data_IF_431757175025
#
_entry.id   IF_431757175025
#
_cell.length_a   1.000
_cell.length_b   1.000
_cell.length_c   1.000
_cell.angle_alpha   90.00
_cell.angle_beta   90.00
_cell.angle_gamma   90.00
#
_symmetry.space_group_name_H-M   'P 1'
#
loop_
_entity.id
_entity.type
_entity.pdbx_description
1 polymer ?
#
# COMPACT_ATOMS: atom_id res chain seq x y z
N UNK A 1 17.91 1.90 3.09
CA UNK A 1 18.38 1.17 4.48
C UNK A 1 19.46 0.08 3.93
N UNK A 2 18.96 -1.01 3.44
CA UNK A 2 20.24 -1.61 3.05
C UNK A 2 21.81 -1.67 2.91
N UNK A 3 22.02 -0.73 2.06
CA UNK A 3 22.96 0.52 1.23
C UNK A 3 23.56 0.95 2.64
N UNK A 4 22.79 1.35 3.69
CA UNK A 4 23.32 2.39 4.67
C UNK A 4 23.61 1.28 5.94
N UNK A 5 22.58 -0.08 6.02
CA UNK A 5 22.84 -0.54 7.04
C UNK A 5 24.85 -1.28 6.81
N UNK A 6 25.09 -1.75 5.09
CA UNK A 6 26.24 -1.68 4.39
C UNK A 6 27.21 -1.20 4.99
N UNK A 7 26.67 0.04 4.71
CA UNK A 7 27.72 1.52 4.30
C UNK A 7 28.47 1.98 5.89
N UNK A 8 27.36 1.93 7.04
CA UNK A 8 27.73 2.80 8.02
C UNK A 8 27.53 1.33 9.24
N UNK A 9 28.31 1.14 9.49
CA UNK A 9 28.82 -0.28 10.67
C UNK A 9 28.70 0.43 12.33
N UNK A 10 28.37 1.21 12.34
CA UNK A 10 27.96 2.04 13.75
C UNK A 10 26.95 2.34 14.06
N UNK A 11 26.07 1.79 12.96
CA UNK A 11 24.34 2.55 12.87
C UNK A 11 23.86 1.47 12.68
N UNK A 12 22.56 1.11 13.11
CA UNK A 12 21.66 0.05 13.32
C UNK A 12 20.17 0.21 13.11
N UNK A 13 19.72 0.06 11.92
CA UNK A 13 18.59 -0.12 11.49
C UNK A 13 17.69 -1.30 11.61
N UNK A 14 16.42 -0.86 12.64
CA UNK A 14 15.58 -1.92 12.54
C UNK A 14 14.42 -1.61 12.30
N UNK A 15 13.17 -2.70 11.75
CA UNK A 15 12.37 -2.59 10.89
C UNK A 15 11.38 -3.22 12.06
N UNK A 16 10.43 -2.85 12.44
CA UNK A 16 9.43 -3.34 13.50
C UNK A 16 8.17 -3.74 12.95
N UNK A 17 7.80 -5.37 12.86
CA UNK A 17 6.23 -5.23 12.56
C UNK A 17 5.56 -5.38 14.00
N UNK A 18 3.95 -5.00 13.39
CA UNK A 18 2.93 -4.33 14.58
C UNK A 18 2.27 -5.80 14.41
N UNK A 19 2.03 -6.59 13.62
CA UNK A 19 0.83 -7.48 12.71
C UNK A 19 1.38 -8.43 13.61
N UNK A 20 1.95 -9.17 13.18
CA UNK A 20 2.59 -10.46 12.98
C UNK A 20 3.89 -11.03 12.77
N UNK A 21 4.30 -12.29 13.54
CA UNK A 21 6.12 -12.87 13.12
C UNK A 21 5.56 -13.75 11.36
N UNK A 22 4.56 -13.76 11.33
CA UNK A 22 4.61 -14.23 9.69
C UNK A 22 4.77 -13.00 8.70
N UNK A 23 3.74 -12.06 8.95
CA UNK A 23 4.10 -10.37 7.68
C UNK A 23 5.61 -10.34 7.97
N UNK A 24 6.04 -10.54 9.22
CA UNK A 24 7.58 -9.66 9.26
C UNK A 24 8.24 -10.79 8.55
N UNK A 25 7.94 -11.84 8.86
CA UNK A 25 8.97 -12.73 7.88
C UNK A 25 8.61 -12.62 6.27
N UNK A 26 7.31 -12.35 5.98
CA UNK A 26 7.13 -12.45 4.58
C UNK A 26 7.53 -10.54 4.37
N UNK A 27 8.10 -10.21 4.47
CA UNK A 27 8.45 -8.80 4.41
C UNK A 27 10.05 -8.96 4.44
N UNK A 28 11.08 -9.55 5.41
CA UNK A 28 12.17 -10.17 5.48
C UNK A 28 12.56 -10.77 4.23
N UNK A 29 11.64 -11.58 3.41
CA UNK A 29 11.90 -12.38 2.35
C UNK A 29 11.62 -11.28 0.93
N UNK A 30 10.65 -10.50 1.02
CA UNK A 30 10.15 -9.24 0.16
C UNK A 30 10.85 -8.72 -0.21
N UNK A 31 12.03 -7.75 1.07
CA UNK A 31 12.85 -7.03 1.11
C UNK A 31 14.61 -7.58 0.83
N UNK A 32 14.89 -8.63 0.64
CA UNK A 32 15.75 -9.44 1.32
C UNK A 32 16.74 -8.86 2.12
N UNK A 33 16.26 -9.05 3.50
CA UNK A 33 16.91 -8.53 4.79
C UNK A 33 18.17 -9.39 4.60
N UNK A 34 18.55 -10.54 4.05
CA UNK A 34 18.88 -11.75 4.69
C UNK A 34 20.49 -11.19 4.10
N UNK A 35 20.45 -9.75 2.70
CA UNK A 35 21.93 -9.19 2.50
C UNK A 35 22.36 -7.92 3.33
N UNK A 36 21.31 -7.61 3.82
CA UNK A 36 21.97 -7.31 5.09
C UNK A 36 21.85 -7.44 6.81
N UNK A 37 23.14 -7.80 6.67
CA UNK A 37 22.93 -8.36 8.10
C UNK A 37 22.95 -7.58 9.87
N UNK A 38 23.33 -6.10 9.18
CA UNK A 38 22.82 -5.21 10.09
C UNK A 38 21.53 -3.99 9.86
N UNK A 39 20.60 -4.66 9.19
CA UNK A 39 19.53 -4.65 9.73
C UNK A 39 18.60 -5.80 10.09
N UNK A 40 18.08 -5.42 11.29
CA UNK A 40 17.34 -6.05 12.39
C UNK A 40 15.93 -6.01 11.95
N UNK A 41 15.27 -6.98 11.68
CA UNK A 41 14.11 -6.99 11.13
C UNK A 41 12.85 -7.94 12.35
N UNK A 42 12.14 -7.48 12.90
CA UNK A 42 11.91 -7.72 14.52
C UNK A 42 10.01 -7.36 14.22
N UNK A 43 9.69 -8.07 15.37
CA UNK A 43 8.17 -8.25 15.56
C UNK A 43 8.05 -7.92 16.68
N UNK A 44 6.53 -7.47 17.02
CA UNK A 44 5.76 -7.21 18.25
C UNK A 44 4.81 -8.46 18.65
N UNK A 45 5.04 -9.53 19.27
CA UNK A 45 4.44 -10.56 19.18
C UNK A 45 3.22 -10.33 19.78
N UNK A 46 2.73 -9.48 20.99
CA UNK A 46 1.11 -8.50 21.09
C UNK A 46 1.09 -7.40 21.33
N UNK A 47 -0.07 -6.96 21.69
CA UNK A 47 -0.37 -5.34 22.02
C UNK A 47 0.67 -5.19 22.90
N UNK A 48 0.65 -5.87 24.16
CA UNK A 48 0.68 -5.84 25.50
C UNK A 48 2.22 -5.71 25.30
N UNK A 49 3.33 -6.47 24.40
CA UNK A 49 4.84 -5.93 24.39
C UNK A 49 4.80 -4.47 23.47
N UNK A 50 3.95 -3.49 23.34
CA UNK A 50 4.39 -2.85 22.35
C UNK A 50 4.27 -1.63 23.48
N UNK A 51 6.11 -1.12 23.16
CA UNK A 51 6.41 0.13 23.89
C UNK A 51 5.85 1.20 23.56
N UNK A 52 5.70 1.97 24.81
CA UNK A 52 5.06 2.64 25.51
C UNK A 52 5.66 4.16 24.98
N UNK A 53 5.39 5.04 24.50
CA UNK A 53 6.02 5.73 23.82
C UNK A 53 6.72 5.80 22.06
N UNK A 54 6.43 4.46 21.66
CA UNK A 54 6.94 4.47 20.47
C UNK A 54 5.86 3.90 19.45
N UNK A 55 5.34 5.41 18.37
CA UNK A 55 4.17 4.87 17.91
C UNK A 55 4.04 3.64 17.45
N UNK A 56 3.31 3.36 16.13
CA UNK A 56 3.60 2.44 15.22
C UNK A 56 4.59 2.55 14.24
N UNK A 57 5.12 1.45 14.46
CA UNK A 57 6.91 0.87 13.76
C UNK A 57 6.83 0.82 12.59
N UNK A 58 5.80 -0.15 11.98
CA UNK A 58 5.42 -1.06 10.52
C UNK A 58 5.64 0.04 9.53
N UNK A 59 4.45 -0.39 8.87
CA UNK A 59 4.66 0.71 7.20
C UNK A 59 5.10 2.26 7.36
N UNK A 60 4.98 2.07 8.97
CA UNK A 60 5.45 4.24 9.43
C UNK A 60 6.55 4.60 9.35
N UNK A 61 7.70 3.69 8.68
CA UNK A 61 9.52 4.48 9.39
C UNK A 61 10.39 2.94 10.15
N UNK A 62 11.32 3.21 10.07
CA UNK A 62 12.16 2.39 11.39
C UNK A 62 12.82 2.94 12.07
N UNK A 63 13.24 2.39 12.97
CA UNK A 63 14.01 2.91 14.19
C UNK A 63 15.53 3.00 13.36
N UNK A 64 16.57 3.94 14.50
CA UNK A 64 17.89 4.31 13.88
C UNK A 64 18.21 4.14 15.54
N UNK A 65 19.49 3.36 15.77
CA UNK A 65 20.52 3.62 16.67
C UNK A 65 21.64 3.21 16.46
N UNK A 66 22.60 3.94 17.61
CA UNK A 66 24.02 3.95 17.21
C UNK A 66 24.77 2.73 17.77
N UNK A 67 26.12 2.58 17.44
CA UNK A 67 26.83 1.61 17.50
C UNK A 67 27.03 1.01 19.18
N UNK A 68 26.25 2.34 20.66
CA UNK A 68 26.38 1.42 22.21
C UNK A 68 24.65 1.53 22.02
N UNK A 69 23.81 1.34 21.41
CA UNK A 69 22.35 0.96 21.46
C UNK A 69 21.65 2.33 21.68
N UNK A 70 21.89 3.38 21.59
CA UNK A 70 21.03 4.53 21.71
C UNK A 70 20.58 4.48 20.42
N UNK A 71 18.93 5.02 20.91
CA UNK A 71 18.29 5.40 19.88
C UNK A 71 18.50 6.49 19.42
N UNK A 72 18.42 7.19 17.53
CA UNK A 72 19.32 8.02 17.10
C UNK A 72 17.58 8.81 17.09
N UNK A 73 16.89 7.90 16.29
CA UNK A 73 15.39 8.27 16.02
C UNK A 73 14.30 6.66 16.23
N UNK A 74 13.56 7.19 17.18
CA UNK A 74 12.71 6.16 17.28
C UNK A 74 11.35 5.91 16.67
N UNK A 75 11.43 7.02 15.24
CA UNK A 75 10.48 6.12 14.03
C UNK A 75 11.13 7.50 13.38
N UNK A 76 11.35 7.00 12.03
CA UNK A 76 11.27 7.60 10.96
C UNK A 76 10.48 8.03 9.88
N UNK A 77 10.55 8.93 8.97
CA UNK A 77 9.89 9.03 8.25
C UNK A 77 9.03 8.07 7.30
N UNK A 78 7.98 7.97 7.30
CA UNK A 78 7.33 6.47 6.86
C UNK A 78 7.36 7.10 4.89
N UNK A 79 8.47 5.98 4.50
CA UNK A 79 8.29 6.47 3.01
C UNK A 79 7.19 6.11 1.84
N UNK A 80 6.23 5.65 2.95
CA UNK A 80 4.62 5.53 1.97
C UNK A 80 4.24 6.82 1.80
N UNK A 81 4.57 7.40 3.18
CA UNK A 81 3.80 8.48 3.32
C UNK A 81 4.65 9.95 2.80
N UNK A 82 5.78 9.90 2.77
CA UNK A 82 6.99 11.00 2.38
C UNK A 82 7.15 11.02 1.56
N UNK A 83 7.46 9.66 0.58
CA UNK A 83 8.20 9.17 -0.54
C UNK A 83 9.82 9.26 -0.67
N UNK A 84 10.24 9.45 -1.48
CA UNK A 84 11.80 10.04 -1.26
C UNK A 84 12.48 11.29 -0.16
N UNK A 85 11.56 11.96 0.38
CA UNK A 85 11.61 12.57 2.08
C UNK A 85 12.21 11.91 2.58
N UNK A 86 11.10 10.51 2.85
CA UNK A 86 11.78 9.75 3.94
C UNK A 86 13.33 9.43 3.90
N UNK A 87 14.06 9.34 2.67
CA UNK A 87 15.23 8.75 2.41
C UNK A 87 16.26 9.98 2.98
N UNK A 88 15.85 11.37 2.31
CA UNK A 88 16.58 12.61 3.01
C UNK A 88 16.39 12.71 4.56
N UNK A 89 15.39 12.55 5.33
CA UNK A 89 15.61 12.26 6.52
C UNK A 89 15.93 11.60 7.26
N UNK A 90 16.52 10.79 7.04
CA UNK A 90 17.68 9.31 7.33
C UNK A 90 19.04 10.08 6.57
N UNK A 91 18.97 10.60 5.48
CA UNK A 91 20.46 10.91 5.54
C UNK A 91 20.88 11.88 6.42
N UNK A 92 19.74 13.25 6.93
CA UNK A 92 19.95 14.08 7.56
C UNK A 92 20.57 13.38 9.03
N UNK A 93 20.05 12.67 9.87
CA UNK A 93 19.61 12.06 10.93
C UNK A 93 21.52 11.37 10.96
N UNK A 94 21.82 10.48 9.48
CA UNK A 94 23.61 10.23 9.61
C UNK A 94 24.38 11.10 9.62
N UNK A 95 24.12 11.87 8.69
CA UNK A 95 25.15 12.84 8.88
C UNK A 95 25.80 13.72 10.23
N UNK A 96 24.69 13.63 10.84
CA UNK A 96 24.43 14.04 12.85
C UNK A 96 25.57 13.33 13.27
N UNK A 97 25.65 12.20 12.74
CA UNK A 97 25.68 10.87 13.88
C UNK A 97 27.31 9.84 13.36
N UNK A 98 27.23 10.45 12.04
CA UNK A 98 28.73 9.93 11.53
C UNK A 98 29.43 10.79 10.33
N UNK A 99 29.82 11.91 10.57
CA UNK A 99 30.04 13.11 10.00
C UNK A 99 31.28 13.18 8.82
N UNK A 100 32.49 11.84 9.34
CA UNK A 100 33.42 11.67 8.65
C UNK A 100 32.97 10.37 7.44
N UNK A 101 31.73 10.17 7.50
CA UNK A 101 30.93 9.64 6.10
C UNK A 101 30.55 10.41 5.35
N UNK A 102 30.10 11.70 5.25
CA UNK A 102 29.83 12.81 4.76
C UNK A 102 30.34 13.58 3.95
N UNK A 103 31.57 13.85 4.77
CA UNK A 103 32.81 14.64 4.91
C UNK A 103 32.24 16.07 5.07
N UNK A 104 33.52 16.54 6.10
CA UNK A 104 32.71 17.86 6.78
C UNK A 104 32.59 19.18 5.94
N UNK A 105 31.56 18.82 5.17
CA UNK A 105 30.79 20.43 4.47
C UNK A 105 30.82 21.62 5.58
N UNK A 106 32.38 22.13 6.03
CA UNK A 106 32.02 23.70 6.24
C UNK A 106 30.83 24.23 5.62
N UNK A 107 29.80 24.72 6.25
CA UNK A 107 28.46 24.85 5.50
C UNK A 107 27.41 24.33 5.61
N UNK A 108 26.26 24.60 6.37
CA UNK A 108 25.81 26.28 6.69
C UNK A 108 25.03 25.51 8.36
N UNK A 109 24.79 26.81 9.01
CA UNK A 109 23.72 27.24 9.97
C UNK A 109 22.09 26.91 9.62
N UNK A 110 22.09 25.50 9.85
CA UNK A 110 20.12 25.43 10.00
C UNK A 110 20.28 24.97 11.33
N UNK A 111 20.83 25.69 12.36
CA UNK A 111 20.34 26.25 13.61
C UNK A 111 18.53 26.66 14.02
N UNK A 112 18.02 26.14 14.04
CA UNK A 112 16.87 26.03 15.58
C UNK A 112 15.38 26.20 14.78
N UNK A 113 14.77 24.72 14.91
CA UNK A 113 13.49 24.64 14.82
C UNK A 113 13.43 22.93 15.26
N UNK A 114 14.34 22.06 15.98
CA UNK A 114 13.89 21.29 16.49
C UNK A 114 14.68 20.67 17.81
N UNK A 115 14.10 22.02 19.02
CA UNK A 115 14.26 21.29 20.24
C UNK A 115 12.90 21.48 20.38
N UNK A 116 11.97 19.58 20.81
CA UNK A 116 11.26 19.53 21.04
C UNK A 116 10.74 18.16 20.96
N UNK A 117 11.88 17.23 20.82
CA UNK A 117 10.89 15.79 20.58
C UNK A 117 11.20 14.36 21.53
N UNK A 118 11.65 15.25 22.49
CA UNK A 118 11.94 14.22 23.65
C UNK A 118 11.11 14.72 25.06
N UNK A 119 10.08 15.22 25.08
CA UNK A 119 8.88 15.43 25.80
C UNK A 119 8.61 14.49 26.98
N UNK A 120 8.94 13.98 27.74
CA UNK A 120 9.18 12.80 28.82
C UNK A 120 7.89 13.91 30.06
N UNK A 121 6.85 13.71 29.63
CA UNK A 121 5.91 14.53 30.33
C UNK A 121 5.32 13.87 31.39
N UNK A 122 4.74 13.67 32.54
CA UNK A 122 4.08 13.84 33.46
C UNK A 122 2.85 14.34 33.88
N UNK A 123 1.77 14.61 33.23
CA UNK A 123 0.69 14.99 32.67
C UNK A 123 -0.49 14.53 33.49
N UNK A 124 -0.80 14.56 34.69
CA UNK A 124 -2.45 14.21 34.61
C UNK A 124 -3.49 14.96 34.81
N UNK A 125 -4.21 14.36 33.48
CA UNK A 125 -5.64 15.47 33.55
C UNK A 125 -6.52 13.88 33.31
N UNK A 126 -7.39 13.80 34.31
CA UNK A 126 -8.67 13.42 34.39
C UNK A 126 -9.28 14.35 33.20
N UNK A 127 -9.86 13.37 32.66
CA UNK A 127 -11.21 13.57 32.05
C UNK A 127 -11.79 12.18 30.77
N UNK A 128 -12.44 11.55 32.51
CA UNK A 128 -13.93 10.92 31.88
C UNK A 128 -13.86 10.03 30.55
N UNK A 129 -14.04 8.57 31.10
CA UNK A 129 -14.84 7.56 30.11
C UNK A 129 -16.42 7.91 30.22
N UNK A 130 -16.11 7.74 28.69
CA UNK A 130 -17.93 7.52 28.78
C UNK A 130 -18.35 6.31 27.02
N UNK A 131 -18.02 5.27 27.92
CA UNK A 131 -18.60 3.95 27.06
C UNK A 131 -19.86 4.05 27.20
N UNK A 132 -20.73 3.84 26.22
CA UNK A 132 -21.67 3.66 25.71
C UNK A 132 -21.99 1.95 25.13
N UNK A 133 -21.42 1.45 25.77
CA UNK A 133 -22.24 0.34 24.78
C UNK A 133 -23.84 0.24 24.39
N UNK A 134 -23.96 -0.18 23.12
CA UNK A 134 -25.62 -0.18 22.79
C UNK A 134 -25.33 -1.46 21.84
N UNK A 135 -26.03 -2.64 22.53
CA UNK A 135 -25.88 -3.95 22.34
C UNK A 135 -27.46 -3.65 21.88
N UNK A 136 -27.77 -3.97 20.03
CA UNK A 136 -28.86 -4.54 19.81
C UNK A 136 -28.82 -5.68 18.76
N UNK A 137 -28.53 -6.49 18.84
CA UNK A 137 -30.09 -7.67 18.81
C UNK A 137 -30.99 -7.37 17.13
N UNK A 138 -30.28 -7.80 16.29
CA UNK A 138 -31.37 -8.27 15.07
C UNK A 138 -31.61 -9.47 14.78
N UNK A 139 -32.81 -10.62 15.19
CA UNK A 139 -32.83 -11.56 14.90
C UNK A 139 -33.80 -11.24 13.47
N UNK A 140 -33.62 -12.02 11.93
CA UNK A 140 -34.29 -12.07 11.43
C UNK A 140 -34.42 -13.69 10.35
N UNK A 141 -35.27 -14.31 10.48
CA UNK A 141 -34.71 -15.18 9.59
C UNK A 141 -35.57 -15.05 8.61
N UNK A 142 -35.19 -15.92 7.57
CA UNK A 142 -36.10 -15.89 6.41
C UNK A 142 -35.53 -17.15 5.86
N UNK A 143 -36.72 -18.40 5.57
CA UNK A 143 -36.67 -19.24 4.99
C UNK A 143 -37.10 -20.00 3.66
N UNK A 144 -36.67 -20.16 2.63
CA UNK A 144 -37.05 -20.42 1.39
C UNK A 144 -35.97 -21.11 0.74
N UNK A 145 -36.16 -22.23 0.58
CA UNK A 145 -36.98 -23.56 -0.21
C UNK A 145 -36.43 -23.61 -1.83
N UNK A 146 -35.91 -24.55 -1.87
CA UNK A 146 -35.43 -25.69 -2.97
C UNK A 146 -35.94 -25.14 -4.48
N UNK A 147 -35.39 -25.63 -5.75
CA UNK A 147 -35.20 -26.36 -6.77
C UNK A 147 -35.11 -25.39 -8.06
N UNK A 148 -34.37 -26.19 -9.50
CA UNK A 148 -34.38 -27.12 -10.02
C UNK A 148 -33.14 -27.00 -11.19
N UNK A 149 -32.57 -28.30 -11.24
CA UNK A 149 -31.26 -27.89 -12.13
C UNK A 149 -31.27 -27.61 -13.66
N UNK A 150 -30.47 -27.27 -14.53
CA UNK A 150 -30.40 -27.47 -16.15
C UNK A 150 -28.99 -27.51 -16.45
N UNK A 151 -27.77 -28.63 -16.82
CA UNK A 151 -26.45 -29.04 -17.02
C UNK A 151 -26.74 -28.56 -18.68
N UNK A 152 -26.01 -27.93 -18.56
CA UNK A 152 -25.39 -27.64 -20.06
C UNK A 152 -23.81 -27.34 -20.11
N UNK A 153 -22.81 -28.51 -20.44
CA UNK A 153 -21.36 -28.58 -20.60
C UNK A 153 -20.70 -27.56 -21.28
N UNK A 154 -19.67 -27.09 -20.70
CA UNK A 154 -18.98 -26.27 -21.63
C UNK A 154 -17.48 -26.51 -21.04
N UNK A 155 -16.61 -26.47 -21.18
CA UNK A 155 -15.24 -27.17 -20.65
C UNK A 155 -14.48 -25.72 -19.88
N UNK A 156 -14.32 -26.83 -18.56
CA UNK A 156 -13.67 -26.30 -17.57
C UNK A 156 -12.16 -26.06 -17.28
N UNK A 157 -12.46 -24.47 -17.58
CA UNK A 157 -10.66 -24.06 -16.90
C UNK A 157 -11.10 -23.89 -15.27
N UNK A 158 -10.00 -24.54 -14.52
CA UNK A 158 -10.62 -24.54 -13.08
C UNK A 158 -10.21 -22.95 -12.27
N UNK A 159 -11.15 -22.09 -12.45
CA UNK A 159 -11.62 -20.73 -12.05
C UNK A 159 -11.80 -20.63 -10.95
N UNK A 160 -10.64 -20.39 -9.92
CA UNK A 160 -10.66 -20.07 -8.29
C UNK A 160 -11.56 -19.29 -8.59
N UNK A 161 -12.63 -19.24 -7.12
CA UNK A 161 -13.75 -18.63 -7.11
C UNK A 161 -13.12 -17.34 -6.30
N UNK A 162 -12.41 -16.24 -6.82
CA UNK A 162 -12.57 -15.60 -6.07
C UNK A 162 -13.52 -14.33 -5.95
N UNK A 163 -13.34 -14.08 -4.71
CA UNK A 163 -14.40 -13.41 -3.36
C UNK A 163 -14.46 -11.81 -4.04
N UNK A 164 -15.89 -12.02 -4.17
CA UNK A 164 -16.80 -10.19 -4.12
C UNK A 164 -16.00 -9.31 -3.43
N UNK A 165 -15.81 -7.95 -3.42
CA UNK A 165 -15.27 -6.97 -2.91
C UNK A 165 -16.71 -6.36 -2.51
N UNK A 166 -16.46 -6.10 -1.06
CA UNK A 166 -17.70 -5.29 -0.35
C UNK A 166 -17.48 -3.99 -0.35
N UNK A 167 -18.68 -3.02 -0.79
CA UNK A 167 -18.25 -1.58 -0.49
C UNK A 167 -17.81 -1.21 0.79
N UNK A 168 -16.82 -0.34 0.80
CA UNK A 168 -16.44 0.50 2.03
C UNK A 168 -18.04 0.71 3.24
N UNK A 169 -17.40 1.46 4.29
CA UNK A 169 -18.35 1.15 5.27
C UNK A 169 -18.46 3.29 4.77
N UNK A 170 -19.74 3.31 4.78
CA UNK A 170 -20.58 4.90 4.96
C UNK A 170 -19.34 5.61 5.60
N UNK A 171 -19.14 6.90 4.97
CA UNK A 171 -18.47 7.66 5.28
C UNK A 171 -19.73 9.52 5.85
N UNK A 172 -20.82 8.94 6.14
CA UNK A 172 -22.18 10.02 6.23
C UNK A 172 -22.32 10.86 4.85
N UNK A 173 -21.94 10.68 3.64
CA UNK A 173 -22.13 11.82 2.75
C UNK A 173 -22.19 10.46 1.53
N UNK A 174 -23.73 10.41 1.65
CA UNK A 174 -24.99 10.02 0.63
C UNK A 174 -24.38 9.89 -0.92
N UNK A 175 -23.90 11.49 -1.42
CA UNK A 175 -23.39 10.85 -3.11
C UNK A 175 -21.71 9.99 -2.61
N UNK A 176 -20.79 10.43 -2.03
CA UNK A 176 -19.43 9.48 -1.67
C UNK A 176 -19.73 8.03 -1.61
N UNK A 177 -20.79 7.61 -0.66
CA UNK A 177 -21.10 6.30 -0.62
C UNK A 177 -21.87 5.88 -1.91
N UNK A 178 -22.55 6.34 -2.54
CA UNK A 178 -22.54 5.53 -4.32
C UNK A 178 -21.85 5.66 -5.14
N UNK A 179 -20.54 6.77 -4.57
CA UNK A 179 -19.91 6.53 -5.67
C UNK A 179 -18.59 5.29 -5.01
N UNK A 180 -18.20 5.10 -3.76
CA UNK A 180 -17.90 4.08 -3.14
C UNK A 180 -19.02 2.37 -4.20
N UNK A 181 -20.09 2.48 -3.72
CA UNK A 181 -20.47 1.57 -4.60
C UNK A 181 -19.99 1.19 -5.67
N UNK A 182 -20.91 2.02 -6.50
CA UNK A 182 -20.08 2.29 -8.06
C UNK A 182 -18.72 1.60 -8.27
N UNK A 183 -17.94 2.26 -7.40
CA UNK A 183 -16.25 1.91 -7.86
C UNK A 183 -15.95 0.25 -7.04
N UNK A 184 -16.97 -0.42 -6.08
CA UNK A 184 -16.81 -1.82 -5.82
C UNK A 184 -18.09 -2.26 -6.89
N UNK A 185 -18.69 -1.81 -7.49
CA UNK A 185 -19.41 -2.82 -8.58
C UNK A 185 -18.34 -3.07 -9.78
N UNK A 186 -17.69 -2.10 -10.53
CA UNK A 186 -16.95 -2.01 -11.07
C UNK A 186 -15.40 -2.62 -11.09
N UNK A 187 -15.19 -2.86 -9.50
CA UNK A 187 -13.88 -3.85 -9.55
C UNK A 187 -14.52 -5.25 -9.69
N UNK A 188 -15.60 -5.89 -9.17
CA UNK A 188 -15.76 -6.88 -8.83
C UNK A 188 -16.43 -7.08 -10.67
N UNK A 189 -16.84 -6.31 -11.52
CA UNK A 189 -16.77 -6.47 -12.87
C UNK A 189 -15.40 -6.81 -13.39
N UNK A 190 -14.21 -5.93 -13.33
CA UNK A 190 -13.25 -5.94 -13.96
C UNK A 190 -12.77 -7.57 -13.14
N UNK A 191 -12.99 -7.81 -11.71
CA UNK A 191 -12.55 -9.20 -11.40
C UNK A 191 -12.69 -10.17 -11.77
N UNK A 192 -13.90 -10.53 -12.35
CA UNK A 192 -14.94 -11.52 -12.56
C UNK A 192 -14.61 -11.71 -14.32
N UNK A 193 -14.36 -10.55 -15.48
CA UNK A 193 -13.66 -10.56 -16.55
C UNK A 193 -12.81 -9.39 -17.18
N UNK A 194 -11.80 -9.85 -16.90
CA UNK A 194 -10.72 -8.61 -17.11
C UNK A 194 -10.68 -8.78 -18.48
N UNK A 195 -11.51 -8.25 -19.28
CA UNK A 195 -10.87 -7.31 -20.40
C UNK A 195 -10.48 -5.96 -20.57
N UNK A 196 -9.76 -5.29 -21.35
CA UNK A 196 -9.65 -3.86 -21.94
C UNK A 196 -10.78 -3.02 -21.56
N UNK A 197 -12.11 -3.27 -21.96
CA UNK A 197 -13.39 -2.42 -21.70
C UNK A 197 -13.54 -2.29 -20.34
N UNK A 198 -13.54 -3.17 -19.62
CA UNK A 198 -14.00 -3.42 -18.24
C UNK A 198 -12.80 -3.01 -17.26
N UNK A 199 -11.74 -2.77 -17.61
CA UNK A 199 -10.14 -2.25 -17.22
C UNK A 199 -10.13 -0.94 -17.24
N UNK A 200 -10.42 -0.33 -18.59
CA UNK A 200 -11.01 1.10 -18.80
C UNK A 200 -11.91 1.60 -18.13
N UNK A 201 -13.20 0.84 -18.32
CA UNK A 201 -14.27 1.40 -17.24
C UNK A 201 -14.36 1.93 -15.57
N UNK A 202 -13.29 0.29 -15.30
CA UNK A 202 -12.60 0.59 -13.98
C UNK A 202 -11.89 1.77 -13.85
N UNK A 203 -10.92 2.20 -14.16
CA UNK A 203 -9.62 3.22 -14.64
C UNK A 203 -10.80 4.67 -14.40
N UNK A 204 -11.73 4.82 -15.25
CA UNK A 204 -12.75 5.87 -15.65
C UNK A 204 -13.09 6.30 -14.18
N UNK A 205 -14.28 5.30 -13.41
CA UNK A 205 -14.67 5.18 -12.57
C UNK A 205 -14.12 5.35 -11.54
N UNK A 206 -12.61 5.09 -11.12
CA UNK A 206 -11.71 5.30 -9.76
C UNK A 206 -11.10 7.04 -10.34
N UNK A 207 -10.54 6.87 -11.54
CA UNK A 207 -10.34 8.56 -12.06
C UNK A 207 -11.32 9.80 -11.60
N UNK A 208 -12.86 9.48 -11.88
CA UNK A 208 -13.48 10.52 -11.43
C UNK A 208 -13.68 10.61 -10.39
N UNK A 209 -14.08 9.26 -9.18
CA UNK A 209 -14.17 9.30 -7.65
C UNK A 209 -13.37 9.99 -7.22
N UNK A 210 -12.37 9.43 -7.17
CA UNK A 210 -10.88 10.59 -6.59
C UNK A 210 -10.74 12.17 -7.53
N UNK A 211 -10.71 12.47 -8.25
CA UNK A 211 -10.69 13.77 -8.44
C UNK A 211 -12.38 14.46 -7.75
N UNK A 212 -13.02 13.95 -7.74
CA UNK A 212 -14.12 14.38 -6.86
C UNK A 212 -14.01 14.77 -5.33
N UNK A 213 -13.59 13.50 -4.34
CA UNK A 213 -13.05 13.48 -3.15
C UNK A 213 -11.93 14.12 -2.91
N UNK A 214 -11.13 14.52 -3.69
CA UNK A 214 -10.39 15.50 -3.73
C UNK A 214 -10.37 16.84 -3.48
N UNK A 215 -11.93 17.37 -4.84
CA UNK A 215 -12.37 18.34 -4.53
C UNK A 215 -13.03 19.12 -3.32
N UNK A 216 -13.94 17.68 -3.12
CA UNK A 216 -14.43 17.80 -1.67
C UNK A 216 -13.62 18.42 -0.44
N UNK A 217 -12.33 17.39 -0.25
CA UNK A 217 -11.65 17.65 0.85
C UNK A 217 -10.60 18.98 0.76
N UNK A 218 -10.54 19.45 -0.33
CA UNK A 218 -9.69 20.74 -0.48
C UNK A 218 -10.93 21.68 -0.20
N UNK A 219 -12.39 21.81 -0.50
CA UNK A 219 -13.39 22.59 -0.31
C UNK A 219 -13.43 23.01 1.64
N UNK A 220 -13.36 21.71 2.06
CA UNK A 220 -13.47 21.70 3.97
C UNK A 220 -12.40 21.50 4.63
N UNK A 221 -11.10 21.18 3.80
CA UNK A 221 -10.15 21.41 4.59
C UNK A 221 -9.39 22.60 4.73
N UNK A 222 -9.16 23.81 5.53
CA UNK A 222 -8.75 25.06 5.66
C UNK A 222 -7.36 24.88 5.75
N UNK A 223 -6.34 24.83 4.55
CA UNK A 223 -4.75 24.73 4.75
C UNK A 223 -4.11 25.89 5.33
N UNK A 224 -3.71 26.05 6.53
CA UNK A 224 -2.97 26.76 7.69
C UNK A 224 -1.98 25.98 8.54
N UNK A 225 -1.37 24.95 7.74
CA UNK A 225 -0.46 24.28 8.58
C UNK A 225 0.34 23.62 7.45
N UNK A 226 1.64 23.00 7.63
CA UNK A 226 2.67 22.50 7.06
C UNK A 226 2.35 21.26 6.49
N UNK A 227 2.54 20.55 5.37
CA UNK A 227 1.84 19.37 4.80
C UNK A 227 0.79 19.28 5.35
N UNK A 228 0.12 19.18 3.97
CA UNK A 228 -1.51 18.82 3.73
C UNK A 228 -2.21 17.33 3.75
N UNK A 229 -3.17 16.87 4.56
CA UNK A 229 -3.23 14.96 4.70
C UNK A 229 -3.85 15.23 3.23
N UNK A 230 -4.31 16.55 2.37
CA UNK A 230 -5.11 15.92 0.96
C UNK A 230 -3.72 15.54 -0.08
N UNK A 231 -2.39 16.20 0.07
CA UNK A 231 -1.04 15.86 -0.42
C UNK A 231 -0.82 14.32 -0.42
N UNK A 232 -1.25 13.86 0.76
CA UNK A 232 -0.66 12.49 0.63
C UNK A 232 -1.72 11.40 0.40
N UNK A 233 -3.00 11.73 0.28
CA UNK A 233 -4.29 11.27 -0.04
C UNK A 233 -4.19 11.33 -1.81
N UNK A 234 -3.75 12.40 -2.06
CA UNK A 234 -3.76 12.51 -3.46
C UNK A 234 -2.68 11.61 -4.16
N UNK A 235 -1.52 11.56 -3.39
CA UNK A 235 -0.39 10.27 -3.90
C UNK A 235 -0.43 8.69 -3.93
N UNK A 236 -1.79 8.49 -3.25
CA UNK A 236 -2.40 7.40 -2.89
C UNK A 236 -3.12 6.82 -4.06
N UNK A 237 -3.98 7.93 -4.75
CA UNK A 237 -4.63 8.10 -5.82
C UNK A 237 -4.31 7.47 -6.80
N UNK A 238 -2.74 8.41 -7.50
CA UNK A 238 -2.20 8.77 -8.43
C UNK A 238 -1.74 7.28 -8.33
N UNK A 239 -1.11 6.65 -7.44
CA UNK A 239 -0.78 5.37 -7.32
C UNK A 239 -1.94 4.40 -7.65
N UNK A 240 -3.03 4.42 -7.20
CA UNK A 240 -4.03 3.19 -7.42
C UNK A 240 -4.46 3.36 -8.96
N UNK A 241 -4.60 4.56 -9.75
CA UNK A 241 -4.51 4.73 -11.01
C UNK A 241 -3.23 4.27 -11.99
N UNK A 242 -1.99 4.49 -11.89
CA UNK A 242 -1.12 4.06 -12.09
C UNK A 242 -1.37 2.01 -11.90
N UNK A 243 -1.15 1.62 -11.19
CA UNK A 243 -1.82 -0.07 -11.10
C UNK A 243 -3.02 -0.20 -11.94
N UNK A 244 -3.53 0.11 -12.14
CA UNK A 244 -5.21 0.09 -12.92
C UNK A 244 -4.81 0.25 -14.88
N UNK A 245 -4.08 1.20 -15.00
CA UNK A 245 -3.74 1.46 -16.33
C UNK A 245 -2.34 0.74 -16.77
N UNK A 246 -1.24 -0.11 -15.60
CA UNK A 246 -0.37 -1.08 -16.12
C UNK A 246 -1.02 -2.64 -16.26
N UNK A 247 -2.61 -2.47 -15.37
CA UNK A 247 -3.32 -3.82 -15.57
C UNK A 247 -3.87 -3.55 -16.65
N UNK A 248 -4.30 -2.91 -17.42
CA UNK A 248 -5.31 -2.35 -18.46
C UNK A 248 -4.32 -2.58 -19.83
N UNK A 249 -2.83 -2.11 -19.85
CA UNK A 249 -1.78 -1.94 -21.01
C UNK A 249 -1.12 -3.77 -21.12
N UNK A 250 -1.48 -4.23 -19.91
CA UNK A 250 -0.85 -5.51 -19.59
C UNK A 250 -2.17 -6.50 -21.12
N UNK A 251 -3.15 -6.14 -20.47
CA UNK A 251 -4.17 -6.94 -21.19
C UNK A 251 -4.71 -6.76 -22.65
N UNK A 252 -4.51 -5.45 -22.63
CA UNK A 252 -4.23 -4.70 -24.29
C UNK A 252 -3.25 -5.67 -24.94
N UNK A 253 -1.93 -5.38 -24.48
CA UNK A 253 -1.13 -6.36 -25.25
C UNK A 253 -0.73 -7.53 -25.43
N UNK A 254 -1.90 -8.48 -24.42
CA UNK A 254 -2.61 -10.03 -24.28
C UNK A 254 -3.53 -9.95 -25.62
N UNK A 255 -4.21 -9.48 -25.49
CA UNK A 255 -5.14 -9.47 -26.49
C UNK A 255 -4.94 -9.34 -27.54
N UNK A 256 -3.91 -8.30 -28.30
CA UNK A 256 -2.98 -8.46 -29.56
C UNK A 256 -2.72 -9.01 -29.88
N UNK A 257 -1.74 -9.97 -29.16
CA UNK A 257 -1.22 -11.18 -29.34
C UNK A 257 -1.85 -12.53 -29.70
N UNK A 258 -3.18 -12.54 -28.94
CA UNK A 258 -3.93 -13.49 -29.71
C UNK A 258 -4.62 -13.58 -30.74
N UNK A 259 -4.55 -12.45 -31.28
CA UNK A 259 -5.23 -12.22 -32.62
C UNK A 259 -4.39 -12.48 -33.60
N UNK A 260 -2.95 -12.93 -34.08
CA UNK A 260 -1.91 -12.99 -35.12
C UNK A 260 -1.76 -14.50 -35.55
N UNK A 261 -2.11 -15.58 -34.68
CA UNK A 261 -2.09 -16.97 -35.03
C UNK A 261 -3.00 -17.48 -36.06
N UNK A 262 -3.70 -16.90 -36.67
CA UNK A 262 -4.54 -17.54 -37.58
C UNK A 262 -4.44 -17.15 -38.98
N UNK A 263 -3.05 -17.39 -39.28
CA UNK A 263 -3.11 -17.51 -40.75
C UNK A 263 -3.30 -18.85 -41.61
N UNK A 264 -3.91 -19.08 -41.99
CA UNK A 264 -4.15 -20.81 -42.35
C UNK A 264 -3.13 -21.19 -43.83
N UNK A 265 -1.93 -22.10 -42.96
CA UNK A 265 -1.42 -22.92 -43.65
C UNK A 265 -2.01 -23.28 -45.02
N UNK A 266 -2.30 -22.67 -45.68
CA UNK A 266 -2.51 -22.82 -47.84
C UNK A 266 -0.97 -22.46 -48.61
N UNK A 267 0.08 -23.24 -48.35
CA UNK A 267 0.80 -23.99 -49.58
C UNK A 267 1.16 -24.83 -49.80
N UNK A 268 -0.34 -25.42 -50.54
CA UNK A 268 -0.03 -26.51 -51.33
C UNK A 268 0.58 -26.63 -52.55
N UNK A 269 2.23 -26.92 -52.15
CA UNK A 269 2.92 -27.33 -53.09
C UNK A 269 3.00 -28.34 -54.15
N UNK A 270 1.70 -28.55 -55.23
CA UNK A 270 1.75 -29.23 -55.95
C UNK A 270 3.06 -29.32 -57.44
N UNK A 271 4.17 -29.88 -57.15
CA UNK A 271 5.02 -30.11 -58.10
C UNK A 271 5.16 -31.94 -57.67
N UNK A 272 5.40 -32.43 -58.17
CA UNK A 272 5.57 -32.69 -60.10
C UNK A 272 5.97 -33.75 -60.58
N UNK A 273 5.84 -34.79 -61.07
CA UNK A 273 6.35 -36.26 -61.88
C UNK A 273 7.70 -36.03 -63.04
N UNK A 274 8.26 -36.68 -62.08
CA UNK A 274 9.58 -37.04 -63.29
C UNK A 274 8.80 -38.63 -63.37
N UNK A 275 9.03 -38.58 -65.18
CA UNK A 275 8.75 -39.60 -65.89
C UNK A 275 10.56 -39.90 -66.19
N UNK A 276 10.48 -41.65 -66.33
CA UNK A 276 11.80 -42.79 -66.77
C UNK A 276 12.51 -41.82 -67.82
#
# INVERSE_FOLDING_TARGET
MQKWAATIPSVQFACVCVESAQVAAAFHRMFRFDEAPLLVNCYIPSRNYMPVGYGQLGCSGFVVSDAKGNFVSRKTMAYLQHGERAFGFVESLLEDLVPDLYGVNDHCNYSNQHSNINGNGNGNSNDSDNNNDNDSNNNNSNKQKRKTATKATTATTTSATRTTIKPPESVGVDAMDEEHRICTDSFNRAAKDPTVETLEELHDILKSHFDHEEELISKHTSSKGSFSSLDSHRMDHQRILRIAAAELGRVAAAATTSSCTTLPDACGMTQGGRKE
#
